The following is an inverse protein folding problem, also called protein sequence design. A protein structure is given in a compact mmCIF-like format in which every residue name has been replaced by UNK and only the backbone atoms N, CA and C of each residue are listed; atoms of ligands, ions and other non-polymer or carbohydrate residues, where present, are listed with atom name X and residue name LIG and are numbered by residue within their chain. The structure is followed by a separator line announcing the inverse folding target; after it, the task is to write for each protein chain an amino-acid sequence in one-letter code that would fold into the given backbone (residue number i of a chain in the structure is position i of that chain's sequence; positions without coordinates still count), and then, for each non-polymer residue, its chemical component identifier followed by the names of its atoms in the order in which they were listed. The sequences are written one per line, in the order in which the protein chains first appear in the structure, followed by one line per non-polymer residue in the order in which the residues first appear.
data_IF_182077312317
#
_entry.id   IF_182077312317
#
_cell.length_a   1.000
_cell.length_b   1.000
_cell.length_c   1.000
_cell.angle_alpha   90.00
_cell.angle_beta   90.00
_cell.angle_gamma   90.00
#
_symmetry.space_group_name_H-M   'P 1'
#
loop_
_entity.id
_entity.type
_entity.pdbx_description
1 polymer ?
#
# COMPACT_ATOMS: atom_id res chain seq x y z
N UNK A 1 3.31 4.22 5.64
CA UNK A 1 3.12 5.61 6.33
C UNK A 1 4.23 6.15 6.39
N UNK A 2 5.27 6.34 6.75
CA UNK A 2 6.39 6.83 7.49
C UNK A 2 7.10 7.57 6.10
N UNK A 3 7.19 6.63 5.01
CA UNK A 3 8.03 7.32 3.67
C UNK A 3 7.23 8.38 2.82
N UNK A 4 5.76 7.98 3.05
CA UNK A 4 4.91 8.90 2.62
C UNK A 4 4.87 10.29 3.54
N UNK A 5 5.07 10.33 4.66
CA UNK A 5 5.01 11.38 5.58
C UNK A 5 6.06 11.94 4.97
N UNK A 6 7.63 12.06 5.19
CA UNK A 6 8.69 12.26 4.85
C UNK A 6 8.81 13.17 3.24
N UNK A 7 7.89 12.47 2.40
CA UNK A 7 7.58 13.17 1.33
C UNK A 7 6.72 14.44 1.41
N UNK A 8 5.93 14.45 2.28
CA UNK A 8 4.99 15.36 2.56
C UNK A 8 3.70 15.13 1.67
N UNK A 9 3.71 13.40 1.33
CA UNK A 9 2.42 13.58 0.45
C UNK A 9 1.04 13.32 1.30
N UNK A 10 1.39 12.82 2.47
CA UNK A 10 0.28 12.53 3.90
C UNK A 10 0.76 13.41 4.91
N UNK A 11 0.25 13.34 5.88
CA UNK A 11 0.22 14.24 6.92
C UNK A 11 1.79 14.45 7.29
N UNK A 12 2.31 15.63 7.81
CA UNK A 12 3.91 15.86 8.02
C UNK A 12 4.33 15.29 9.04
N UNK A 13 3.69 15.06 10.15
CA UNK A 13 4.23 14.52 11.41
C UNK A 13 4.06 12.98 11.30
N UNK A 14 3.67 12.68 10.34
CA UNK A 14 4.30 10.70 10.40
C UNK A 14 5.17 10.55 9.86
N UNK A 15 5.77 11.57 9.32
CA UNK A 15 7.67 11.02 8.76
C UNK A 15 8.44 11.80 10.42
N UNK A 16 7.61 12.07 11.30
CA UNK A 16 8.62 12.38 12.52
C UNK A 16 9.41 11.27 13.52
N UNK A 17 10.62 11.19 12.78
CA UNK A 17 11.17 10.39 13.93
C UNK A 17 11.78 10.63 14.56
N UNK A 18 11.71 9.81 16.46
CA UNK A 18 12.84 10.23 17.54
C UNK A 18 14.04 10.40 17.03
N UNK A 19 15.02 11.45 17.83
CA UNK A 19 16.65 11.93 17.26
C UNK A 19 17.20 10.66 17.42
N UNK A 20 17.01 10.06 18.47
CA UNK A 20 18.22 9.17 19.42
C UNK A 20 18.08 7.71 18.85
N UNK A 21 16.58 7.13 18.19
CA UNK A 21 16.78 5.90 17.73
C UNK A 21 15.97 5.84 16.16
N UNK A 22 15.39 7.24 15.58
CA UNK A 22 15.38 6.91 14.19
C UNK A 22 13.66 6.45 13.91
N UNK A 23 13.16 5.90 15.07
CA UNK A 23 12.15 5.25 14.27
C UNK A 23 10.82 5.83 14.64
N UNK A 24 9.85 5.69 13.53
CA UNK A 24 8.38 6.58 13.36
C UNK A 24 7.72 6.94 14.37
N UNK A 25 7.51 7.16 15.61
CA UNK A 25 6.66 7.13 16.30
C UNK A 25 5.70 7.35 16.46
N UNK A 26 5.51 8.74 15.63
CA UNK A 26 3.99 9.24 15.49
C UNK A 26 3.11 8.10 14.41
N UNK A 27 3.36 7.58 13.76
CA UNK A 27 3.46 6.84 12.54
C UNK A 27 2.95 5.45 13.04
N UNK A 28 3.84 5.02 14.50
CA UNK A 28 3.37 3.24 15.00
C UNK A 28 2.20 3.89 16.14
N UNK A 29 1.99 4.87 16.45
CA UNK A 29 1.18 5.62 17.27
C UNK A 29 -0.25 5.50 16.95
N UNK A 30 -0.26 6.20 15.77
CA UNK A 30 -1.48 6.28 15.06
C UNK A 30 -2.07 4.92 14.07
N UNK A 31 -1.05 4.12 13.98
CA UNK A 31 -1.35 2.29 13.64
C UNK A 31 -1.96 1.98 14.72
N UNK A 32 -1.59 1.42 15.95
CA UNK A 32 -1.80 1.45 17.63
C UNK A 32 -3.06 1.38 17.40
N UNK A 33 -3.66 3.06 17.60
CA UNK A 33 -4.70 3.61 18.27
C UNK A 33 -5.97 3.42 16.85
N UNK A 34 -5.23 3.08 15.40
CA UNK A 34 -6.27 2.93 14.79
C UNK A 34 -6.95 0.97 14.52
N UNK A 35 -5.61 0.35 15.06
CA UNK A 35 -6.20 -1.47 15.38
C UNK A 35 -7.31 -1.26 16.62
N UNK A 36 -6.50 -0.54 17.47
CA UNK A 36 -7.42 0.01 19.19
C UNK A 36 -8.89 -0.20 18.63
N UNK A 37 -9.25 1.09 18.02
CA UNK A 37 -10.40 1.54 18.15
C UNK A 37 -11.20 0.34 17.20
N UNK A 38 -10.82 -0.69 16.09
CA UNK A 38 -11.19 -1.30 15.26
C UNK A 38 -11.73 -2.34 16.17
N UNK A 39 -10.76 -2.84 16.72
CA UNK A 39 -11.10 -4.20 18.04
C UNK A 39 -12.57 -3.68 19.21
N UNK A 40 -12.32 -2.37 19.44
CA UNK A 40 -13.17 -1.90 20.39
C UNK A 40 -14.29 -1.65 19.61
N UNK A 41 -14.48 -1.48 18.58
CA UNK A 41 -15.75 -1.57 17.58
C UNK A 41 -16.29 -3.03 17.27
N UNK A 42 -15.51 -3.62 17.11
CA UNK A 42 -16.10 -5.20 17.09
C UNK A 42 -16.42 -5.67 18.58
N UNK A 43 -15.63 -5.21 19.64
CA UNK A 43 -16.08 -6.02 20.61
C UNK A 43 -17.70 -5.22 21.46
N UNK A 44 -17.81 -3.72 20.96
CA UNK A 44 -19.03 -3.35 21.05
C UNK A 44 -20.47 -3.80 20.20
N UNK A 45 -19.95 -4.14 19.61
CA UNK A 45 -21.17 -5.41 18.43
C UNK A 45 -21.44 -6.49 18.72
N UNK A 46 -20.85 -7.27 19.96
CA UNK A 46 -20.71 -8.51 20.09
C UNK A 46 -20.28 -9.41 19.13
N UNK A 47 -19.07 -9.02 18.36
CA UNK A 47 -18.44 -9.62 17.44
C UNK A 47 -17.65 -10.21 18.02
N UNK A 48 -17.20 -11.91 17.50
CA UNK A 48 -15.85 -12.25 17.96
C UNK A 48 -14.94 -11.47 17.45
N UNK A 49 -13.83 -10.44 17.64
CA UNK A 49 -12.60 -10.15 17.57
C UNK A 49 -11.51 -10.87 16.88
N UNK A 50 -11.58 -12.08 17.22
CA UNK A 50 -10.43 -13.10 16.89
C UNK A 50 -10.73 -13.42 15.89
N UNK A 51 -12.27 -14.62 15.88
CA UNK A 51 -12.58 -15.03 14.66
C UNK A 51 -13.11 -14.30 13.33
N UNK A 52 -13.68 -13.28 13.42
CA UNK A 52 -14.17 -12.00 12.50
C UNK A 52 -13.68 -11.53 12.49
N UNK A 53 -13.14 -10.91 12.82
CA UNK A 53 -12.06 -9.41 12.88
C UNK A 53 -11.19 -10.39 11.32
N UNK A 54 -10.60 -10.47 12.70
CA UNK A 54 -9.02 -11.65 11.87
C UNK A 54 -9.24 -12.42 10.84
N UNK A 55 -10.07 -12.77 10.13
CA UNK A 55 -10.67 -13.35 9.07
C UNK A 55 -10.66 -12.30 8.01
N UNK A 56 -11.43 -11.34 8.33
CA UNK A 56 -12.07 -10.04 7.22
C UNK A 56 -10.80 -9.64 7.39
N UNK A 57 -9.84 -9.13 8.04
CA UNK A 57 -8.94 -8.20 8.07
C UNK A 57 -7.48 -9.01 7.02
N UNK A 58 -7.59 -10.28 7.42
CA UNK A 58 -6.90 -10.84 6.89
C UNK A 58 -7.38 -11.30 5.32
N UNK A 59 -7.96 -11.66 4.86
CA UNK A 59 -9.21 -11.96 3.81
C UNK A 59 -8.87 -10.61 2.75
N UNK A 60 -8.95 -9.21 3.02
CA UNK A 60 -9.10 -8.02 2.60
C UNK A 60 -7.24 -7.55 2.16
N UNK A 61 -6.43 -7.89 3.53
CA UNK A 61 -5.34 -7.65 3.28
C UNK A 61 -4.40 -8.26 2.30
N UNK A 62 -5.31 -9.98 2.24
CA UNK A 62 -4.92 -10.45 1.17
C UNK A 62 -4.87 -10.23 -0.10
N UNK A 63 -6.00 -9.64 -0.51
CA UNK A 63 -6.44 -9.23 -1.58
C UNK A 63 -5.74 -7.77 -2.18
N UNK A 64 -5.62 -6.77 -1.08
CA UNK A 64 -4.84 -5.96 -1.53
C UNK A 64 -3.40 -5.51 -1.51
N UNK A 65 -2.53 -6.89 -1.02
CA UNK A 65 -1.36 -7.10 -1.34
C UNK A 65 -1.25 -7.44 -2.67
N UNK A 66 -2.00 -8.51 -3.17
CA UNK A 66 -1.66 -9.55 -4.55
C UNK A 66 -2.02 -7.97 -5.75
N UNK A 67 -3.17 -7.18 -4.97
CA UNK A 67 -3.52 -6.13 -6.32
C UNK A 67 -2.27 -5.21 -6.22
N UNK A 68 -1.53 -5.00 -4.83
CA UNK A 68 -0.47 -4.36 -5.18
C UNK A 68 0.94 -4.57 -6.04
N UNK A 69 0.67 -5.82 -6.00
CA UNK A 69 2.00 -6.49 -6.40
C UNK A 69 1.97 -6.30 -7.93
N UNK A 70 0.70 -7.05 -8.16
CA UNK A 70 0.16 -6.87 -9.92
C UNK A 70 0.26 -5.63 -10.43
N UNK A 71 0.33 -4.55 -9.67
CA UNK A 71 -0.16 -3.08 -9.77
C UNK A 71 1.69 -2.87 -10.54
N UNK A 72 2.62 -3.13 -9.48
CA UNK A 72 3.93 -3.33 -9.28
C UNK A 72 4.65 -4.14 -9.80
N UNK A 73 4.41 -4.97 -10.59
CA UNK A 73 5.09 -6.13 -11.77
C UNK A 73 4.38 -5.24 -13.38
N UNK A 74 3.26 -4.87 -13.52
CA UNK A 74 3.09 -3.92 -14.78
C UNK A 74 3.71 -2.75 -14.66
N UNK A 75 3.97 -1.92 -13.69
CA UNK A 75 4.81 -1.06 -13.75
C UNK A 75 6.24 -1.38 -14.14
N UNK A 76 7.36 -2.18 -13.44
CA UNK A 76 8.35 -2.73 -13.82
C UNK A 76 8.32 -3.06 -15.09
N UNK A 77 7.22 -3.76 -15.63
CA UNK A 77 7.31 -4.44 -17.09
C UNK A 77 7.30 -3.21 -17.58
N UNK A 78 6.54 -2.27 -18.02
CA UNK A 78 6.44 -0.47 -18.39
C UNK A 78 8.28 -0.03 -18.22
N UNK A 79 8.24 0.14 -16.90
CA UNK A 79 9.54 0.90 -16.84
C UNK A 79 10.84 0.54 -17.71
N UNK A 80 10.77 -0.93 -17.66
CA UNK A 80 12.15 -1.74 -18.46
C UNK A 80 11.72 -1.43 -19.96
N UNK A 81 10.61 -1.62 -20.46
CA UNK A 81 10.55 -1.32 -21.71
C UNK A 81 10.65 0.15 -22.08
N UNK A 82 10.48 0.93 -21.28
CA UNK A 82 10.84 2.66 -21.55
C UNK A 82 12.14 3.12 -21.38
N UNK A 83 13.00 2.36 -20.38
CA UNK A 83 14.17 2.38 -19.85
C UNK A 83 15.55 2.28 -20.02
N UNK A 84 15.09 1.05 -21.36
CA UNK A 84 16.37 0.73 -21.91
C UNK A 84 17.86 0.28 -21.19
N UNK A 85 17.56 0.40 -19.64
CA UNK A 85 18.55 0.22 -18.57
C UNK A 85 19.54 -0.95 -18.74
N UNK A 86 18.37 -2.37 -19.03
CA UNK A 86 19.20 -3.81 -18.97
C UNK A 86 18.88 -4.43 -20.39
N UNK A 87 19.77 -4.81 -20.93
CA UNK A 87 19.58 -5.60 -22.54
C UNK A 87 19.12 -7.06 -22.25
N UNK A 88 19.06 -7.67 -21.38
CA UNK A 88 18.65 -8.97 -20.65
C UNK A 88 17.27 -9.19 -21.02
N UNK A 89 16.87 -10.07 -21.79
CA UNK A 89 15.39 -10.09 -22.48
C UNK A 89 14.89 -10.99 -21.32
N UNK A 90 15.33 -11.78 -20.79
CA UNK A 90 14.88 -12.41 -19.40
C UNK A 90 14.49 -11.83 -18.16
N UNK A 91 15.28 -10.98 -17.93
CA UNK A 91 14.92 -10.15 -16.65
C UNK A 91 14.22 -9.40 -17.07
N UNK A 92 13.63 -8.39 -18.37
CA UNK A 92 13.20 -6.92 -18.66
C UNK A 92 11.99 -7.55 -18.94
N UNK A 93 11.84 -8.52 -19.55
CA UNK A 93 10.26 -9.01 -20.37
C UNK A 93 9.99 -10.40 -19.84
N UNK A 94 10.36 -11.75 -19.80
CA UNK A 94 10.27 -12.60 -19.59
C UNK A 94 9.87 -12.72 -18.11
N UNK A 95 10.40 -12.54 -17.40
CA UNK A 95 10.36 -12.74 -15.61
C UNK A 95 9.15 -11.79 -15.31
N UNK A 96 9.05 -10.48 -15.50
CA UNK A 96 7.91 -9.74 -15.13
C UNK A 96 6.13 -10.45 -15.67
N UNK A 97 6.57 -10.51 -17.13
CA UNK A 97 5.39 -11.27 -17.60
C UNK A 97 4.58 -12.79 -17.27
N UNK A 98 5.60 -13.46 -16.60
CA UNK A 98 5.38 -14.27 -15.98
C UNK A 98 4.75 -14.26 -14.64
N UNK A 99 5.56 -13.15 -13.75
CA UNK A 99 4.87 -12.74 -12.21
C UNK A 99 3.79 -11.90 -12.44
N UNK A 100 3.44 -11.14 -13.56
CA UNK A 100 2.32 -10.93 -13.71
C UNK A 100 1.00 -11.70 -14.03
N UNK A 101 1.38 -13.03 -15.12
CA UNK A 101 0.27 -13.41 -15.28
C UNK A 101 0.19 -14.79 -14.47
N UNK A 102 1.20 -15.06 -13.26
CA UNK A 102 1.09 -16.09 -12.10
C UNK A 102 0.37 -15.86 -11.03
N UNK A 103 0.65 -14.14 -10.70
CA UNK A 103 -0.08 -13.15 -9.82
C UNK A 103 -1.60 -13.26 -10.26
N UNK A 104 -1.96 -13.14 -11.41
CA UNK A 104 -3.11 -12.35 -12.14
C UNK A 104 -3.90 -13.93 -11.83
N UNK A 105 -3.34 -15.05 -12.41
CA UNK A 105 -3.97 -16.56 -12.16
C UNK A 105 -4.24 -16.36 -10.30
N UNK A 106 -3.44 -16.24 -9.64
CA UNK A 106 -3.77 -16.05 -8.50
C UNK A 106 -4.45 -15.60 -7.54
N UNK A 107 -5.02 -14.15 -8.55
CA UNK A 107 -5.92 -13.37 -8.50
C UNK A 107 -7.10 -13.54 -8.35
N UNK A 108 -7.67 -14.13 -9.61
CA UNK A 108 -8.62 -14.91 -10.36
C UNK A 108 -8.93 -15.81 -9.27
N UNK A 109 -8.62 -16.64 -8.85
CA UNK A 109 -9.07 -17.81 -7.71
C UNK A 109 -9.28 -17.31 -6.40
N UNK A 110 -8.46 -16.30 -6.12
CA UNK A 110 -8.90 -15.98 -4.72
C UNK A 110 -9.89 -14.77 -4.87
N UNK A 111 -10.38 -14.42 -6.23
CA UNK A 111 -11.72 -14.19 -6.22
C UNK A 111 -12.65 -14.70 -6.66
N UNK A 112 -12.56 -16.21 -7.38
CA UNK A 112 -13.34 -17.02 -7.07
C UNK A 112 -13.24 -17.98 -5.84
N UNK A 113 -12.71 -17.62 -4.87
CA UNK A 113 -12.31 -18.51 -3.24
C UNK A 113 -13.01 -17.58 -2.23
N UNK A 114 -13.80 -16.22 -2.76
CA UNK A 114 -13.96 -15.20 -1.53
C UNK A 114 -14.52 -15.78 0.12
N UNK A 115 -15.43 -16.95 -0.42
CA UNK A 115 -16.48 -17.29 0.45
C UNK A 115 -15.76 -17.96 1.62
N UNK A 116 -14.91 -18.91 0.72
CA UNK A 116 -13.56 -19.56 2.05
C UNK A 116 -12.13 -18.45 2.80
N UNK A 117 -11.75 -17.58 2.05
CA UNK A 117 -11.15 -16.27 2.46
C UNK A 117 -11.59 -15.63 3.20
N UNK A 118 -12.79 -15.30 3.22
CA UNK A 118 -13.80 -13.83 4.16
C UNK A 118 -14.92 -14.77 4.99
N UNK A 119 -14.44 -15.99 4.71
CA UNK A 119 -15.86 -16.57 5.48
C UNK A 119 -17.47 -16.08 5.65
N UNK A 120 -17.16 -15.48 4.53
CA UNK A 120 -18.62 -14.82 4.43
C UNK A 120 -19.02 -14.69 3.18
N UNK A 121 -20.59 -14.80 2.38
CA UNK A 121 -21.20 -15.00 1.04
C UNK A 121 -21.69 -13.46 0.89
N UNK A 122 -22.09 -13.84 -0.57
CA UNK A 122 -22.81 -12.75 -1.24
C UNK A 122 -22.54 -11.40 -1.00
N UNK A 123 -23.23 -10.52 -0.90
CA UNK A 123 -23.10 -9.24 -0.83
C UNK A 123 -22.53 -8.50 0.17
N UNK A 124 -22.18 -9.12 1.22
CA UNK A 124 -21.15 -8.87 1.94
C UNK A 124 -19.54 -9.24 1.70
N UNK A 125 -19.21 -10.44 1.16
CA UNK A 125 -18.53 -10.37 0.13
C UNK A 125 -18.06 -9.69 -0.88
N UNK A 126 -18.81 -8.96 -1.43
CA UNK A 126 -18.88 -7.83 -2.59
C UNK A 126 -18.41 -6.60 -2.33
N UNK A 127 -19.06 -6.51 -0.92
CA UNK A 127 -18.51 -4.86 0.10
C UNK A 127 -17.21 -4.78 0.31
N UNK A 128 -16.82 -6.20 1.07
CA UNK A 128 -15.58 -5.94 1.64
C UNK A 128 -14.62 -5.64 0.32
N UNK A 129 -14.37 -6.78 -0.61
CA UNK A 129 -13.83 -6.63 -1.90
C UNK A 129 -14.41 -5.02 -2.87
N UNK A 130 -15.45 -4.47 -3.27
CA UNK A 130 -15.45 -3.21 -3.29
C UNK A 130 -14.76 -1.88 -2.51
N UNK A 131 -14.15 -2.09 -1.24
CA UNK A 131 -13.60 -1.55 -0.14
C UNK A 131 -12.16 -1.04 -0.58
N UNK A 132 -11.80 -2.53 -1.10
CA UNK A 132 -10.31 -2.59 -1.45
C UNK A 132 -10.10 -1.68 -2.77
N UNK A 133 -11.75 -2.23 -3.95
CA UNK A 133 -11.35 -1.18 -5.37
C UNK A 133 -11.33 -0.09 -4.51
N UNK A 134 -12.06 0.22 -4.31
CA UNK A 134 -12.62 2.00 -3.82
C UNK A 134 -11.14 2.76 -3.02
N UNK A 135 -10.89 1.81 -2.74
CA UNK A 135 -8.93 2.35 -1.78
C UNK A 135 -8.14 3.10 -2.76
N UNK A 136 -8.38 1.46 -3.61
CA UNK A 136 -7.49 1.67 -5.31
C UNK A 136 -7.87 2.88 -5.84
N UNK A 137 -8.75 3.20 -5.97
CA UNK A 137 -9.25 4.62 -6.77
C UNK A 137 -9.03 5.58 -6.29
N UNK A 138 -9.39 5.53 -5.00
CA UNK A 138 -8.78 6.62 -3.97
C UNK A 138 -7.95 7.21 -4.09
N UNK A 139 -6.44 5.96 -4.05
CA UNK A 139 -5.61 6.43 -3.89
C UNK A 139 -4.97 7.03 -5.74
N UNK A 140 -5.41 6.56 -6.66
CA UNK A 140 -5.07 6.98 -7.97
C UNK A 140 -5.43 7.98 -8.17
N UNK A 141 -7.11 8.23 -7.98
CA UNK A 141 -7.81 10.29 -7.10
C UNK A 141 -6.78 11.02 -7.01
N UNK A 142 -6.18 10.41 -5.66
CA UNK A 142 -5.35 11.11 -5.40
C UNK A 142 -3.63 11.49 -5.76
N UNK A 143 -2.96 10.40 -6.67
CA UNK A 143 -2.19 10.48 -7.40
C UNK A 143 -2.26 11.42 -8.67
N UNK A 144 -3.03 11.63 -9.37
CA UNK A 144 -3.59 12.34 -10.11
C UNK A 144 -4.11 13.47 -10.09
N UNK A 145 -4.47 13.94 -8.64
CA UNK A 145 -4.78 15.25 -8.12
C UNK A 145 -3.19 15.86 -7.51
N UNK A 146 -2.42 15.01 -7.08
CA UNK A 146 -0.85 15.64 -6.82
C UNK A 146 -0.15 16.02 -8.56
N UNK A 147 -0.29 15.12 -9.20
CA UNK A 147 0.02 15.64 -10.49
C UNK A 147 -0.15 16.55 -10.70
N UNK A 148 -1.39 17.29 -10.90
CA UNK A 148 -2.44 18.64 -11.44
C UNK A 148 -2.15 19.75 -10.95
N UNK A 149 -3.06 19.50 -9.45
CA UNK A 149 -2.71 20.24 -8.61
C UNK A 149 -1.17 20.80 -7.78
N UNK A 150 -0.40 20.16 -7.97
CA UNK A 150 1.41 20.13 -6.94
C UNK A 150 1.99 19.39 -7.78
N UNK A 151 2.31 19.93 -8.45
CA UNK A 151 3.91 19.38 -9.46
C UNK A 151 5.26 19.32 -8.59
N UNK A 152 5.05 20.27 -7.53
CA UNK A 152 6.37 20.16 -7.30
C UNK A 152 6.50 19.71 -5.91
N UNK A 153 5.16 18.86 -4.93
CA UNK A 153 5.26 18.13 -3.97
C UNK A 153 5.42 16.06 -5.25
N UNK A 154 4.62 16.03 -6.73
CA UNK A 154 4.90 15.39 -7.07
C UNK A 154 6.44 14.49 -7.87
N UNK A 155 7.21 15.82 -7.86
CA UNK A 155 8.51 15.44 -8.39
C UNK A 155 9.00 14.89 -6.79
N UNK A 156 8.89 15.16 -5.82
CA UNK A 156 9.04 14.50 -4.71
C UNK A 156 8.87 13.33 -4.11
N UNK A 157 8.31 12.03 -5.14
CA UNK A 157 7.76 10.95 -5.29
C UNK A 157 9.21 10.48 -5.96
N UNK A 158 9.61 9.62 -5.27
CA UNK A 158 10.78 8.69 -5.77
C UNK A 158 12.03 9.05 -5.32
N UNK A 159 12.74 10.43 -5.00
CA UNK A 159 13.63 10.86 -4.60
C UNK A 159 13.91 10.42 -3.38
N UNK A 160 13.00 9.99 -2.40
CA UNK A 160 13.09 9.88 -1.07
C UNK A 160 14.57 8.32 -0.87
N UNK A 161 15.02 7.95 -1.91
CA UNK A 161 15.82 6.75 -1.88
C UNK A 161 17.37 7.47 -2.47
N UNK A 162 17.51 8.50 -2.66
CA UNK A 162 19.21 8.86 -2.87
C UNK A 162 19.53 8.98 -1.85
N UNK A 163 20.37 8.14 -1.59
CA UNK A 163 21.28 7.87 0.03
C UNK A 163 22.15 9.48 0.40
N UNK A 164 22.44 10.65 -0.55
CA UNK A 164 22.92 11.37 -0.10
C UNK A 164 22.01 12.22 0.53
N UNK A 165 20.96 12.26 0.48
CA UNK A 165 19.91 13.12 1.49
C UNK A 165 19.77 12.24 3.14
N UNK A 166 20.24 11.56 3.29
CA UNK A 166 20.82 10.43 4.50
C UNK A 166 21.65 11.02 5.55
N UNK A 167 22.54 11.67 4.67
CA UNK A 167 24.25 12.31 5.28
C UNK A 167 23.77 14.02 5.60
N UNK A 168 22.87 14.27 4.95
CA UNK A 168 22.39 15.61 5.29
C UNK A 168 21.69 15.99 6.18
N UNK A 169 22.20 16.53 7.85
CA UNK A 169 21.47 16.74 8.42
C UNK A 169 20.43 17.58 8.53
N UNK A 170 18.81 17.12 9.14
CA UNK A 170 18.13 18.12 8.83
C UNK A 170 17.84 19.47 9.38
N UNK A 171 17.63 20.76 8.44
CA UNK A 171 17.93 21.96 8.96
C UNK A 171 16.81 21.97 10.19
N UNK A 172 18.06 22.77 11.15
CA UNK A 172 17.42 22.43 12.57
C UNK A 172 16.11 23.86 12.78
N UNK A 173 15.18 22.98 13.10
CA UNK A 173 13.70 23.76 13.12
C UNK A 173 13.81 25.37 14.11
N UNK A 174 14.57 26.30 13.40
CA UNK A 174 14.28 27.27 14.32
C UNK A 174 12.50 27.70 14.81
#
# INVERSE_FOLDING_TARGET
MFSLGRQGLVWKPLGWTLPQRQTPWVAAIVQSVTVGIVIALFALFDQDPFATLFTWATGIGTIGVILSQLIAGVAIFVFFRRSNVDKRKWNTVIAPILAVIGLGAFFVLTLNSLDILLGVHGVMAALMVSLVFLALLAGLAYGVYLRVAAPARYALVGHALNERDLDDPAPEAL
#
